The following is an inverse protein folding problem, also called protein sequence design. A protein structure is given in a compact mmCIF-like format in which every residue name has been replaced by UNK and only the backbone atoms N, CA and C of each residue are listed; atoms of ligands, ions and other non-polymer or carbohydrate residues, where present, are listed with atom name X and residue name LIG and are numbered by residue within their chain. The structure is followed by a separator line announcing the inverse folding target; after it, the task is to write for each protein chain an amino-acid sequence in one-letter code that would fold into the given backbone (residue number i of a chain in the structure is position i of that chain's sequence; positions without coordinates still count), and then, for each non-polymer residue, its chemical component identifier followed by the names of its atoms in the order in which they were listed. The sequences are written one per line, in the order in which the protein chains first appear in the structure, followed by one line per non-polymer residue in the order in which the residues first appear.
data_IF_041610524616
#
_entry.id   IF_041610524616
#
_cell.length_a   1.000
_cell.length_b   1.000
_cell.length_c   1.000
_cell.angle_alpha   90.00
_cell.angle_beta   90.00
_cell.angle_gamma   90.00
#
_symmetry.space_group_name_H-M   'P 1'
#
loop_
_entity.id
_entity.type
_entity.pdbx_description
1 polymer ?
#
# COMPACT_ATOMS: atom_id res chain seq x y z
N UNK A 1 13.12 -6.72 9.68
CA UNK A 1 12.02 -6.74 10.48
C UNK A 1 11.01 -6.50 9.46
N UNK A 2 9.75 -7.43 9.06
CA UNK A 2 8.54 -6.96 8.48
C UNK A 2 7.03 -6.34 9.26
N UNK A 3 6.32 -5.45 8.44
CA UNK A 3 5.59 -4.95 9.17
C UNK A 3 4.19 -4.97 7.95
N UNK A 4 3.03 -5.24 8.60
CA UNK A 4 1.86 -5.26 8.26
C UNK A 4 1.63 -3.53 8.47
N UNK A 5 1.31 -2.85 6.78
CA UNK A 5 1.07 -1.82 6.24
C UNK A 5 -0.93 -1.85 6.20
N UNK A 6 -1.17 -0.91 6.74
CA UNK A 6 -2.48 -0.45 6.53
C UNK A 6 -2.67 0.61 5.67
N UNK A 7 -3.06 0.79 4.39
CA UNK A 7 -2.83 2.09 3.65
C UNK A 7 -4.33 2.38 3.16
N UNK A 8 -4.11 3.71 2.85
CA UNK A 8 -5.90 4.19 2.24
C UNK A 8 -5.36 4.56 0.86
N UNK A 9 -6.76 3.55 0.19
CA UNK A 9 -6.35 3.52 -1.32
C UNK A 9 -6.05 5.36 -1.31
N UNK A 10 -5.17 5.53 -3.08
CA UNK A 10 -4.80 6.70 -3.46
C UNK A 10 -5.18 7.08 -4.66
N UNK A 11 -6.07 6.78 -5.42
CA UNK A 11 -6.79 7.13 -6.14
C UNK A 11 -7.45 8.28 -5.81
N UNK A 12 -8.34 9.44 -6.45
CA UNK A 12 -9.27 9.92 -5.68
C UNK A 12 -10.53 9.65 -6.64
N UNK A 13 -11.44 10.54 -6.54
CA UNK A 13 -12.97 10.79 -6.95
C UNK A 13 -12.25 11.46 -8.12
N UNK A 14 -13.16 11.36 -9.37
CA UNK A 14 -14.13 10.36 -9.36
C UNK A 14 -13.36 8.50 -10.20
N UNK A 15 -12.38 9.11 -9.96
CA UNK A 15 -11.82 7.43 -10.51
C UNK A 15 -11.82 6.48 -9.73
N UNK A 16 -11.82 6.25 -8.39
CA UNK A 16 -12.35 5.68 -7.25
C UNK A 16 -13.30 6.41 -6.34
N UNK A 17 -14.27 6.39 -6.28
CA UNK A 17 -15.71 6.94 -6.13
C UNK A 17 -15.65 6.59 -4.41
N UNK A 18 -15.29 5.52 -3.36
CA UNK A 18 -15.55 5.63 -2.33
C UNK A 18 -14.01 5.25 -1.89
N UNK A 19 -12.95 5.04 -2.30
CA UNK A 19 -11.88 5.19 -1.92
C UNK A 19 -11.50 3.25 -2.00
N UNK A 20 -11.01 3.49 -0.86
CA UNK A 20 -10.34 1.72 -0.60
C UNK A 20 -9.35 1.36 0.81
N UNK A 21 -8.63 0.49 0.53
CA UNK A 21 -7.75 0.24 1.56
C UNK A 21 -6.56 -1.16 0.90
N UNK A 22 -5.48 -0.71 1.24
CA UNK A 22 -4.55 -2.05 1.10
C UNK A 22 -3.74 -2.46 2.04
N UNK A 23 -3.97 -4.02 1.91
CA UNK A 23 -2.66 -4.63 3.45
C UNK A 23 -1.76 -5.02 2.89
N UNK A 24 -0.49 -4.84 3.33
CA UNK A 24 0.74 -4.63 2.38
C UNK A 24 1.91 -5.03 3.44
N UNK A 25 2.46 -6.27 3.35
CA UNK A 25 3.95 -6.47 4.14
C UNK A 25 5.22 -6.06 3.57
N UNK A 26 5.74 -5.47 4.26
CA UNK A 26 7.00 -4.75 3.75
C UNK A 26 7.70 -4.30 5.04
N UNK A 27 9.56 -4.60 4.58
CA UNK A 27 9.89 -3.75 5.64
C UNK A 27 10.16 -2.38 5.67
N UNK A 28 10.11 -1.35 4.70
CA UNK A 28 10.36 0.15 5.02
C UNK A 28 9.38 0.15 4.13
N UNK A 29 8.99 1.63 4.29
CA UNK A 29 8.10 2.65 3.44
C UNK A 29 8.29 2.57 1.93
N UNK A 30 9.76 2.35 1.35
CA UNK A 30 10.21 2.18 -0.05
C UNK A 30 9.66 1.21 -0.32
N UNK A 31 9.76 0.02 -0.13
CA UNK A 31 9.68 -1.12 -0.38
C UNK A 31 8.30 -1.39 -0.39
N UNK A 32 7.28 -0.94 0.78
CA UNK A 32 5.53 -0.92 0.51
C UNK A 32 5.33 -0.05 -0.91
N UNK A 33 5.90 0.86 -0.66
CA UNK A 33 5.59 1.30 -2.36
C UNK A 33 6.06 0.89 -3.42
N UNK A 34 6.91 -0.03 -3.78
CA UNK A 34 7.10 -0.78 -4.97
C UNK A 34 6.63 -2.10 -4.71
N UNK A 35 5.92 -2.57 -3.59
CA UNK A 35 5.06 -3.62 -3.85
C UNK A 35 3.80 -3.01 -4.80
N UNK A 36 2.97 -1.59 -4.26
CA UNK A 36 1.54 -1.13 -4.48
C UNK A 36 2.19 -1.03 -5.77
N UNK A 37 2.87 -0.37 -6.21
CA UNK A 37 3.03 0.19 -7.52
C UNK A 37 3.51 -1.18 -8.50
N UNK A 38 3.91 -2.35 -8.45
CA UNK A 38 4.02 -3.09 -9.11
C UNK A 38 2.54 -3.81 -9.29
N UNK A 39 2.02 -3.90 -8.34
CA UNK A 39 0.59 -4.73 -8.08
C UNK A 39 -0.64 -3.47 -8.89
N UNK A 40 -0.34 -2.20 -8.76
CA UNK A 40 -1.15 -1.05 -9.33
C UNK A 40 -0.86 -1.24 -11.27
N UNK A 41 0.21 -1.91 -11.65
CA UNK A 41 0.47 -1.78 -13.41
C UNK A 41 0.91 -0.96 -13.55
N UNK A 42 1.38 0.58 -13.07
CA UNK A 42 1.71 1.69 -13.48
C UNK A 42 0.37 2.42 -13.99
N UNK A 43 -0.77 2.16 -13.22
CA UNK A 43 -2.24 2.73 -14.14
C UNK A 43 -2.59 4.21 -13.49
N UNK A 44 -1.90 4.25 -12.52
CA UNK A 44 -2.36 5.42 -11.88
C UNK A 44 -0.74 6.23 -11.43
N UNK A 45 0.08 6.51 -12.52
CA UNK A 45 1.33 7.06 -12.32
C UNK A 45 1.36 8.25 -11.25
N UNK A 46 0.36 9.16 -11.94
CA UNK A 46 -0.33 10.56 -11.25
C UNK A 46 -0.84 10.87 -9.45
N UNK A 47 -0.60 9.63 -9.23
CA UNK A 47 -1.78 9.71 -8.17
C UNK A 47 -0.39 9.18 -6.84
N UNK A 48 0.58 8.78 -7.09
CA UNK A 48 2.10 7.94 -6.49
C UNK A 48 2.74 8.90 -5.45
N UNK A 49 2.39 10.15 -5.76
CA UNK A 49 2.67 10.73 -4.62
C UNK A 49 1.79 10.94 -3.37
N UNK A 50 0.27 10.88 -4.07
CA UNK A 50 -0.52 10.33 -2.67
C UNK A 50 -0.31 8.89 -1.98
N UNK A 51 0.24 8.41 -2.92
CA UNK A 51 0.41 6.51 -1.77
C UNK A 51 1.44 6.92 -1.28
N UNK A 52 2.66 7.74 -1.39
CA UNK A 52 3.72 7.59 -0.59
C UNK A 52 3.45 8.71 1.00
N UNK A 53 2.41 9.60 0.55
CA UNK A 53 2.24 10.30 1.77
C UNK A 53 1.09 9.25 2.32
N UNK A 54 0.08 8.64 1.95
CA UNK A 54 -0.10 7.76 2.69
C UNK A 54 0.49 6.52 3.69
N UNK A 55 1.59 5.99 2.83
CA UNK A 55 2.55 4.77 3.41
C UNK A 55 2.96 5.90 4.77
N UNK A 56 3.12 6.58 4.64
CA UNK A 56 3.91 7.39 5.75
C UNK A 56 2.74 7.32 7.17
N UNK A 57 1.39 7.80 6.63
CA UNK A 57 0.55 8.10 7.17
C UNK A 57 0.12 6.46 8.14
N UNK A 58 0.29 5.51 7.30
CA UNK A 58 -0.38 4.13 7.53
C UNK A 58 -0.06 3.77 8.94
N UNK A 59 -1.12 3.23 9.36
CA UNK A 59 -0.92 2.40 10.50
C UNK A 59 -0.26 0.77 9.90
N UNK A 60 1.18 0.60 11.06
CA UNK A 60 2.50 -0.37 10.71
C UNK A 60 2.28 -1.46 12.08
N UNK A 61 1.88 -2.44 11.55
CA UNK A 61 2.22 -3.44 12.44
C UNK A 61 3.32 -4.74 12.76
N UNK A 62 4.09 -4.70 13.60
CA UNK A 62 5.75 -6.09 13.25
C UNK A 62 4.62 -6.57 13.55
N UNK A 63 5.21 -7.77 12.46
CA UNK A 63 5.28 -9.31 12.27
C UNK A 63 6.24 -10.09 13.47
N UNK A 64 5.16 -11.12 13.61
CA UNK A 64 6.21 -12.16 14.57
C UNK A 64 6.98 -12.87 13.92
N UNK A 65 6.83 -13.25 12.65
CA UNK A 65 7.64 -14.13 11.32
C UNK A 65 8.30 -12.93 10.81
N UNK A 66 9.91 -12.65 10.64
CA UNK A 66 10.23 -11.89 9.86
C UNK A 66 10.73 -11.91 9.00
N UNK A 67 10.28 -13.63 8.20
CA UNK A 67 10.80 -13.65 6.99
C UNK A 67 9.34 -14.09 6.09
N UNK A 68 8.21 -13.40 6.44
CA UNK A 68 7.18 -12.91 5.58
C UNK A 68 7.78 -12.39 4.88
N UNK A 69 7.09 -13.49 3.29
CA UNK A 69 7.17 -12.03 1.62
C UNK A 69 6.16 -11.11 1.87
N UNK A 70 7.32 -10.24 1.00
CA UNK A 70 6.61 -8.87 0.95
C UNK A 70 5.90 -9.07 -0.15
N UNK A 71 4.21 -8.69 -0.20
CA UNK A 71 3.50 -8.81 -0.81
C UNK A 71 1.87 -8.00 -0.44
N UNK A 72 1.45 -7.37 -1.71
CA UNK A 72 -0.20 -7.41 -1.19
C UNK A 72 -0.85 -8.80 -0.49
N UNK A 73 -1.24 -8.42 0.80
CA UNK A 73 -2.00 -9.78 1.07
C UNK A 73 -3.55 -9.48 0.95
N UNK A 74 -4.19 -8.20 0.64
CA UNK A 74 -4.94 -8.03 0.23
C UNK A 74 -5.73 -6.64 0.24
N UNK A 75 -6.94 -6.25 -0.68
CA UNK A 75 -6.87 -4.91 -1.25
C UNK A 75 -8.56 -5.10 -1.33
N UNK A 76 -9.35 -4.04 -1.15
CA UNK A 76 -10.77 -3.47 -1.12
C UNK A 76 -10.64 -1.96 -1.78
N UNK A 77 -10.94 -2.15 -2.79
CA UNK A 77 -10.95 -0.92 -3.98
C UNK A 77 -12.32 -0.77 -4.49
N UNK A 78 -13.04 0.79 -4.83
CA UNK A 78 -13.97 1.22 -5.28
C UNK A 78 -13.74 1.65 -6.40
#
# INVERSE_FOLDING_TARGET
MKYLYIIDHFVPFPHSEYGGQWSVVADSDEQCFDVVVCEDEELNIGCYGKLRENIKKASKFALQDPDQKSRVISSFLT
#
